data_IF_839514223092
#
_entry.id   IF_839514223092
#
_cell.length_a   1.000
_cell.length_b   1.000
_cell.length_c   1.000
_cell.angle_alpha   90.00
_cell.angle_beta   90.00
_cell.angle_gamma   90.00
#
_symmetry.space_group_name_H-M   'P 1'
#
loop_
_entity.id
_entity.type
_entity.pdbx_description
1 polymer ?
#
# COMPACT_ATOMS: atom_id res chain seq x y z
N UNK A 1 -15.06 29.31 85.03
CA UNK A 1 -15.15 29.23 83.88
C UNK A 1 -15.09 27.80 83.09
N UNK A 2 -16.12 27.97 82.48
CA UNK A 2 -15.64 27.07 80.83
C UNK A 2 -15.08 26.52 80.41
N UNK A 3 -15.50 25.62 79.55
CA UNK A 3 -16.17 25.74 78.43
C UNK A 3 -16.96 23.94 78.43
N UNK A 4 -18.73 24.03 77.81
CA UNK A 4 -19.05 22.96 77.49
C UNK A 4 -18.56 22.88 76.06
N UNK A 5 -18.53 21.18 75.95
CA UNK A 5 -18.23 20.50 74.65
C UNK A 5 -19.15 20.59 74.03
N UNK A 6 -19.30 20.83 72.78
CA UNK A 6 -20.93 20.92 71.85
C UNK A 6 -20.80 19.90 70.87
N UNK A 7 -21.97 19.06 71.65
CA UNK A 7 -22.17 17.84 70.53
C UNK A 7 -23.00 18.15 69.20
N UNK A 8 -21.96 18.30 68.08
CA UNK A 8 -23.20 18.73 66.75
C UNK A 8 -23.66 17.08 66.17
N UNK A 9 -24.55 16.83 66.88
CA UNK A 9 -25.36 15.90 65.89
C UNK A 9 -26.11 16.39 64.50
N UNK A 10 -25.27 16.56 63.02
CA UNK A 10 -26.33 16.60 62.35
C UNK A 10 -27.77 15.92 62.05
N UNK A 11 -28.28 16.87 61.38
CA UNK A 11 -30.03 16.66 61.35
C UNK A 11 -30.23 16.08 60.26
N UNK A 12 -29.15 15.73 59.16
CA UNK A 12 -30.21 15.57 57.79
C UNK A 12 -29.01 13.97 57.53
N UNK A 13 -29.65 12.91 57.39
CA UNK A 13 -28.87 12.20 56.08
C UNK A 13 -28.00 12.58 54.71
N UNK A 14 -26.84 12.09 55.45
CA UNK A 14 -26.23 12.10 53.77
C UNK A 14 -26.78 11.12 52.71
N UNK A 15 -27.57 11.88 51.34
CA UNK A 15 -27.81 10.99 50.40
C UNK A 15 -26.59 10.18 49.97
N UNK A 16 -26.33 9.28 50.45
CA UNK A 16 -25.43 8.14 49.54
C UNK A 16 -25.96 7.92 48.16
N UNK A 17 -26.18 8.54 46.98
CA UNK A 17 -25.80 8.21 45.64
C UNK A 17 -25.65 9.30 44.84
N UNK A 18 -24.25 9.59 44.68
CA UNK A 18 -23.71 10.08 43.10
C UNK A 18 -23.83 9.07 42.44
N UNK A 19 -24.98 9.75 41.15
CA UNK A 19 -24.73 8.72 39.77
C UNK A 19 -23.62 8.50 39.62
N UNK A 20 -23.03 6.93 39.26
CA UNK A 20 -22.00 6.49 38.97
C UNK A 20 -21.74 7.02 37.61
N UNK A 21 -20.82 7.34 37.28
CA UNK A 21 -20.72 8.23 35.82
C UNK A 21 -20.09 6.66 34.99
N UNK A 22 -21.13 7.04 33.73
CA UNK A 22 -21.30 5.66 32.62
C UNK A 22 -20.02 5.65 31.98
N UNK A 23 -19.06 4.36 32.34
CA UNK A 23 -18.03 4.62 31.74
C UNK A 23 -18.30 3.89 30.06
N UNK A 24 -17.96 4.91 29.33
CA UNK A 24 -18.05 4.73 27.33
C UNK A 24 -17.31 3.43 27.37
N UNK A 25 -17.91 2.46 26.74
CA UNK A 25 -17.22 1.39 26.39
C UNK A 25 -15.63 1.73 25.57
N UNK A 26 -14.37 1.56 26.33
CA UNK A 26 -13.36 1.67 25.90
C UNK A 26 -13.21 1.40 24.23
N UNK A 27 -12.67 2.26 23.56
CA UNK A 27 -12.74 2.17 21.93
C UNK A 27 -12.25 0.34 21.91
N UNK A 28 -12.81 0.11 20.74
CA UNK A 28 -12.32 -1.71 21.18
C UNK A 28 -10.68 -1.00 19.83
N UNK A 29 -9.48 -1.87 20.34
CA UNK A 29 -8.56 -2.06 19.72
C UNK A 29 -8.63 -2.16 18.08
N UNK A 30 -8.39 -0.71 17.29
CA UNK A 30 -8.66 -1.34 15.81
C UNK A 30 -7.25 -2.58 15.72
N UNK A 31 -7.07 -3.19 15.03
CA UNK A 31 -6.24 -4.22 14.35
C UNK A 31 -5.42 -3.22 13.56
N UNK A 32 -4.21 -3.53 14.11
CA UNK A 32 -2.77 -2.72 13.77
C UNK A 32 -2.05 -3.26 12.53
N UNK A 33 -3.07 -2.23 11.19
CA UNK A 33 -2.18 -2.26 10.13
C UNK A 33 -1.09 -1.97 10.24
N UNK A 34 -0.04 -2.94 9.75
CA UNK A 34 1.64 -2.42 9.06
C UNK A 34 1.65 -1.90 7.74
N UNK A 35 1.98 -1.16 7.33
CA UNK A 35 1.95 -0.92 5.74
C UNK A 35 3.67 -1.49 5.94
N UNK A 36 3.94 -2.66 4.53
CA UNK A 36 5.05 -2.72 4.07
C UNK A 36 5.20 -2.17 2.75
N UNK A 37 6.58 -1.91 2.34
CA UNK A 37 6.89 -1.06 1.28
C UNK A 37 8.63 -2.39 0.63
N UNK A 38 7.90 -2.89 -0.57
CA UNK A 38 8.84 -4.03 -1.42
C UNK A 38 9.19 -3.04 -2.66
N UNK A 39 10.67 -3.20 -2.70
CA UNK A 39 11.32 -2.14 -4.04
C UNK A 39 11.94 -3.26 -5.02
N UNK A 40 11.50 -3.78 -6.07
CA UNK A 40 11.71 -4.96 -7.14
C UNK A 40 12.56 -3.99 -8.24
N UNK A 41 13.61 -4.34 -8.82
CA UNK A 41 15.14 -3.13 -9.65
C UNK A 41 15.53 -4.48 -10.51
N UNK A 42 15.33 -4.32 -11.56
CA UNK A 42 16.10 -5.63 -12.65
C UNK A 42 16.25 -5.05 -13.51
N UNK A 43 17.24 -5.56 -14.64
CA UNK A 43 17.02 -5.55 -15.63
C UNK A 43 16.84 -6.12 -16.88
N UNK A 44 16.06 -5.44 -18.01
CA UNK A 44 15.31 -6.65 -18.79
C UNK A 44 16.17 -6.77 -20.34
N UNK A 45 16.08 -7.57 -20.91
CA UNK A 45 16.47 -7.95 -22.88
C UNK A 45 15.03 -8.56 -22.76
N UNK A 46 14.60 -7.77 -24.19
CA UNK A 46 13.70 -8.53 -25.04
C UNK A 46 14.10 -8.46 -26.10
N UNK A 47 13.89 -10.01 -27.20
CA UNK A 47 14.30 -10.68 -28.51
C UNK A 47 13.22 -10.91 -29.37
N UNK A 48 13.37 -10.91 -30.58
CA UNK A 48 12.05 -12.10 -31.48
C UNK A 48 11.86 -13.28 -30.46
N UNK A 49 12.69 -13.63 -30.00
CA UNK A 49 12.65 -14.92 -29.25
C UNK A 49 11.81 -14.75 -27.41
N UNK A 50 11.99 -13.93 -27.09
CA UNK A 50 11.58 -13.61 -25.92
C UNK A 50 10.73 -12.30 -25.88
N UNK A 51 9.71 -11.84 -26.21
CA UNK A 51 8.99 -10.93 -26.50
C UNK A 51 8.40 -10.40 -25.62
N UNK A 52 7.84 -10.99 -24.06
CA UNK A 52 7.48 -10.41 -23.21
C UNK A 52 8.44 -10.63 -21.65
N UNK A 53 8.06 -9.88 -20.33
CA UNK A 53 8.99 -10.20 -19.06
C UNK A 53 7.62 -9.86 -18.13
N UNK A 54 7.49 -10.90 -17.75
CA UNK A 54 6.39 -10.46 -16.53
C UNK A 54 7.24 -9.90 -15.09
N UNK A 55 7.19 -9.09 -15.04
CA UNK A 55 8.13 -8.66 -13.32
C UNK A 55 7.57 -8.83 -12.09
N UNK A 56 6.14 -9.10 -12.15
CA UNK A 56 5.54 -9.06 -11.00
C UNK A 56 4.74 -10.65 -11.11
N UNK A 57 5.26 -11.62 -10.74
CA UNK A 57 4.34 -12.68 -10.94
C UNK A 57 3.54 -13.65 -10.05
N UNK A 58 3.83 -13.24 -8.89
CA UNK A 58 2.96 -13.30 -7.79
C UNK A 58 1.42 -12.37 -7.95
N UNK A 59 0.50 -13.13 -8.05
CA UNK A 59 -0.84 -12.27 -8.06
C UNK A 59 -0.95 -12.61 -6.83
N UNK A 60 -0.83 -11.13 -6.24
CA UNK A 60 -1.10 -10.37 -4.72
C UNK A 60 -2.65 -10.76 -4.28
N UNK A 61 -2.63 -11.66 -3.31
CA UNK A 61 -4.10 -11.60 -3.12
C UNK A 61 -5.01 -10.51 -1.91
N UNK A 62 -3.94 -9.43 -2.19
CA UNK A 62 -4.54 -8.04 -1.04
C UNK A 62 -4.04 -6.96 -2.48
N UNK A 63 -4.96 -5.98 -2.35
CA UNK A 63 -4.95 -5.02 -3.00
C UNK A 63 -3.76 -4.35 -2.99
N UNK A 64 -3.07 -3.81 -3.84
CA UNK A 64 -1.62 -3.18 -3.69
C UNK A 64 -1.26 -2.17 -5.05
N UNK A 65 -0.89 -1.09 -3.76
CA UNK A 65 -0.01 0.23 -4.60
C UNK A 65 1.43 -0.11 -5.19
N UNK A 66 1.24 0.24 -6.81
CA UNK A 66 2.64 -0.11 -7.20
C UNK A 66 3.09 0.74 -8.00
N UNK A 67 4.06 1.56 -7.58
CA UNK A 67 5.24 2.13 -8.96
C UNK A 67 5.70 1.68 -9.78
N UNK A 68 5.36 2.05 -10.87
CA UNK A 68 6.69 1.26 -12.12
C UNK A 68 7.26 2.01 -12.69
N UNK A 69 8.29 1.83 -12.93
CA UNK A 69 9.18 2.74 -13.32
C UNK A 69 9.98 2.41 -14.44
N UNK A 70 9.98 2.03 -15.92
CA UNK A 70 11.10 1.70 -17.00
C UNK A 70 11.76 2.94 -17.52
N UNK A 71 12.56 2.50 -17.78
CA UNK A 71 13.45 3.45 -18.43
C UNK A 71 13.50 1.97 -20.11
N UNK A 72 13.76 2.55 -21.02
CA UNK A 72 14.07 1.95 -22.23
C UNK A 72 15.46 2.65 -23.24
N UNK A 73 16.52 1.42 -23.50
CA UNK A 73 17.65 1.94 -23.88
C UNK A 73 17.46 2.57 -25.24
N UNK A 74 18.27 3.70 -25.78
CA UNK A 74 18.37 4.45 -26.62
C UNK A 74 18.62 3.39 -27.90
N UNK A 75 19.02 2.39 -28.52
CA UNK A 75 19.44 1.34 -29.28
C UNK A 75 17.93 0.39 -29.37
N UNK A 76 16.97 0.41 -28.20
CA UNK A 76 16.11 -0.55 -28.22
C UNK A 76 15.00 0.09 -28.97
N UNK A 77 14.37 -1.11 -29.56
CA UNK A 77 12.54 -1.59 -30.11
C UNK A 77 11.82 -0.93 -29.33
N UNK A 78 10.30 0.03 -29.50
CA UNK A 78 9.58 0.45 -29.02
C UNK A 78 9.19 -0.61 -27.77
N UNK A 79 8.96 -0.09 -26.35
CA UNK A 79 8.28 -1.30 -25.88
C UNK A 79 6.85 -0.84 -25.20
N UNK A 80 6.08 -1.63 -24.45
CA UNK A 80 4.96 -1.54 -24.06
C UNK A 80 4.98 -2.53 -22.66
N UNK A 81 4.24 -1.65 -21.74
CA UNK A 81 4.12 -1.71 -20.16
C UNK A 81 3.01 -2.38 -20.10
N UNK A 82 2.15 -3.15 -19.56
CA UNK A 82 0.75 -3.67 -19.30
C UNK A 82 0.95 -3.86 -17.66
N UNK A 83 0.34 -3.12 -17.28
CA UNK A 83 -0.37 -3.24 -15.59
C UNK A 83 -1.86 -3.72 -15.66
N UNK A 84 -2.01 -5.23 -15.05
CA UNK A 84 -2.88 -5.57 -15.11
C UNK A 84 -3.83 -5.15 -13.61
N UNK A 85 -4.68 -4.41 -13.44
CA UNK A 85 -5.59 -4.08 -12.16
C UNK A 85 -6.50 -5.46 -12.01
N UNK A 86 -7.23 -5.71 -10.71
CA UNK A 86 -7.84 -6.63 -9.97
C UNK A 86 -8.99 -6.39 -10.32
N UNK A 87 -9.73 -5.55 -11.27
CA UNK A 87 -11.19 -5.34 -11.75
C UNK A 87 -11.08 -5.08 -13.18
N UNK A 88 -10.54 -6.24 -13.60
CA UNK A 88 -10.28 -6.72 -15.13
C UNK A 88 -9.98 -5.05 -15.99
N UNK A 89 -9.57 -4.39 -15.27
CA UNK A 89 -9.39 -3.25 -16.09
C UNK A 89 -7.74 -3.41 -16.63
N UNK A 90 -6.83 -3.10 -18.11
CA UNK A 90 -5.31 -2.93 -17.99
C UNK A 90 -5.04 -1.79 -18.21
N UNK A 91 -3.87 -0.73 -17.33
CA UNK A 91 -3.05 -0.09 -18.33
C UNK A 91 -2.05 -0.17 -18.63
N UNK A 92 -2.09 0.11 -19.88
CA UNK A 92 -1.08 0.62 -21.15
C UNK A 92 -0.37 1.52 -20.90
N UNK A 93 1.22 1.42 -21.19
CA UNK A 93 1.20 2.96 -21.70
C UNK A 93 3.14 2.51 -22.44
N UNK A 94 3.15 3.12 -23.32
CA UNK A 94 4.73 2.65 -24.45
C UNK A 94 5.64 3.61 -23.82
N UNK A 95 7.06 3.12 -24.04
CA UNK A 95 7.81 3.87 -23.39
C UNK A 95 8.95 3.64 -24.82
N UNK A 96 9.13 4.88 -25.56
CA UNK A 96 9.84 5.03 -26.46
C UNK A 96 11.57 4.77 -26.37
N UNK A 97 12.36 4.13 -27.10
CA UNK A 97 13.96 4.37 -27.25
C UNK A 97 14.51 5.32 -26.62
N UNK A 98 14.89 5.52 -25.40
CA UNK A 98 16.35 6.17 -25.00
C UNK A 98 15.39 7.49 -23.52
N UNK A 99 14.08 6.96 -23.58
CA UNK A 99 12.95 7.66 -22.43
C UNK A 99 12.59 6.59 -21.14
N UNK A 100 12.79 7.70 -20.35
CA UNK A 100 11.75 6.18 -18.88
C UNK A 100 10.21 7.07 -18.39
N UNK A 101 9.56 6.14 -18.18
CA UNK A 101 7.83 6.48 -17.88
C UNK A 101 8.29 5.68 -16.38
N UNK A 102 7.05 7.24 -15.38
CA UNK A 102 6.88 6.42 -13.96
C UNK A 102 5.76 6.69 -13.65
N UNK A 103 5.27 5.87 -13.37
CA UNK A 103 3.47 5.58 -13.03
C UNK A 103 3.44 4.90 -11.59
N UNK A 104 2.46 5.35 -10.86
CA UNK A 104 1.87 4.43 -9.61
C UNK A 104 0.63 4.77 -10.08
N UNK A 105 0.23 3.40 -9.38
CA UNK A 105 -0.88 2.12 -9.73
C UNK A 105 -1.58 1.66 -8.70
N UNK A 106 -3.05 1.78 -8.35
CA UNK A 106 -3.45 1.24 -7.64
C UNK A 106 -4.00 -0.29 -7.96
N UNK A 107 -4.68 -1.24 -6.71
CA UNK A 107 -4.93 -2.16 -7.39
C UNK A 107 -4.32 -2.95 -8.26
N UNK A 108 -2.79 -3.51 -8.29
CA UNK A 108 -1.78 -3.86 -9.42
C UNK A 108 -1.62 -5.35 -8.83
N UNK A 109 -1.91 -5.90 -9.46
CA UNK A 109 -1.83 -7.34 -9.75
C UNK A 109 -0.38 -8.28 -10.61
N UNK A 110 -0.63 -7.63 -11.74
CA UNK A 110 0.88 -7.77 -12.70
C UNK A 110 1.32 -6.45 -13.17
N UNK A 111 2.51 -6.88 -13.90
CA UNK A 111 3.46 -5.96 -14.56
C UNK A 111 4.44 -6.81 -15.54
N UNK A 112 4.12 -6.14 -16.52
CA UNK A 112 4.22 -7.15 -17.88
C UNK A 112 5.14 -6.07 -18.66
N UNK A 113 6.53 -6.17 -19.30
CA UNK A 113 7.13 -5.41 -20.34
C UNK A 113 6.89 -6.31 -21.68
N UNK A 114 6.30 -5.85 -22.50
CA UNK A 114 6.54 -6.68 -23.93
C UNK A 114 6.90 -5.81 -24.82
N UNK A 115 7.81 -6.06 -26.60
CA UNK A 115 7.80 -5.74 -27.73
C UNK A 115 6.94 -5.10 -28.10
N UNK A 116 6.87 -4.10 -28.64
CA UNK A 116 5.42 -3.90 -29.07
C UNK A 116 5.88 -4.09 -31.37
N UNK A 117 7.15 -4.45 -31.50
CA UNK A 117 7.13 -4.32 -32.77
C UNK A 117 9.04 -5.04 -32.74
N UNK A 118 9.10 -6.06 -34.06
CA UNK A 118 10.32 -6.79 -33.73
C UNK A 118 11.46 -5.94 -33.57
N UNK A 119 12.12 -6.55 -33.08
CA UNK A 119 14.20 -6.62 -32.83
C UNK A 119 14.15 -6.97 -31.45
N UNK A 120 14.71 -5.95 -30.88
CA UNK A 120 15.34 -6.32 -29.61
C UNK A 120 15.10 -4.98 -28.71
N UNK A 121 14.91 -5.13 -27.19
CA UNK A 121 14.68 -3.85 -26.68
C UNK A 121 15.74 -4.33 -25.20
N UNK A 122 16.20 -3.45 -24.92
CA UNK A 122 17.02 -3.71 -23.07
C UNK A 122 16.68 -2.24 -22.72
N UNK A 123 16.81 -2.72 -21.42
CA UNK A 123 16.74 -1.42 -20.44
C UNK A 123 16.47 -1.70 -18.90
N UNK A 124 16.30 -0.80 -18.18
CA UNK A 124 15.88 -1.02 -16.33
C UNK A 124 14.06 -1.14 -16.07
N UNK A 125 13.69 -2.03 -14.93
CA UNK A 125 12.75 -1.14 -13.91
C UNK A 125 13.16 -1.38 -13.03
N UNK A 126 12.48 -1.19 -12.34
CA UNK A 126 11.93 -0.59 -11.10
C UNK A 126 10.54 -0.45 -10.55
N UNK A 127 10.07 -1.56 -9.53
CA UNK A 127 8.54 -1.31 -8.63
C UNK A 127 8.97 -1.35 -7.37
N UNK A 128 8.22 -0.33 -7.48
CA UNK A 128 7.57 -0.10 -5.51
C UNK A 128 5.91 -0.01 -5.11
N UNK A 129 6.65 -1.18 -4.45
CA UNK A 129 5.30 -2.40 -4.31
C UNK A 129 4.98 -1.70 -2.94
N UNK A 130 3.99 -1.40 -2.78
CA UNK A 130 3.35 -1.03 -1.24
C UNK A 130 1.94 -1.52 -0.41
N UNK A 131 1.43 -2.66 0.19
CA UNK A 131 0.94 -3.33 0.33
C UNK A 131 0.54 -3.25 2.24
N UNK A 132 -0.62 -3.46 2.51
CA UNK A 132 -0.90 -3.74 4.50
C UNK A 132 -1.12 -5.07 5.00
N UNK A 133 -0.11 -6.23 5.54
CA UNK A 133 -0.32 -6.83 6.24
C UNK A 133 -1.06 -6.09 7.84
N UNK A 134 -1.80 -7.06 8.43
CA UNK A 134 -2.17 -7.51 9.49
C UNK A 134 -0.84 -7.47 10.62
N UNK A 135 -0.91 -6.95 11.59
CA UNK A 135 0.14 -7.04 12.37
C UNK A 135 0.12 -7.93 13.38
N UNK A 136 0.57 -9.12 13.51
CA UNK A 136 0.23 -10.22 14.26
C UNK A 136 0.95 -9.70 15.91
#
# INVERSE_FOLDING_TARGET
>A
MKKKSLDFKYLFPIPCAFPIPICDPSPIPKEERKLVCNGICGNFLLSDNITFLEVLEKRIDQPVTATVTVFNSLQSSLIEISVQQSMSSSILFIVPPGNSISKTIEDTQSVTIRLLEPGSASGKFCLDINFTIKAL
#
